data_IF_733015493426
#
_entry.id   IF_733015493426
#
_cell.length_a   1.000
_cell.length_b   1.000
_cell.length_c   1.000
_cell.angle_alpha   90.00
_cell.angle_beta   90.00
_cell.angle_gamma   90.00
#
_symmetry.space_group_name_H-M   'P 1'
#
loop_
_entity.id
_entity.type
_entity.pdbx_description
1 polymer ?
#
# COMPACT_ATOMS: atom_id res chain seq x y z
N UNK A 1 -10.83 -13.83 -21.17
CA UNK A 1 -11.11 -14.02 -19.55
C UNK A 1 -10.64 -12.57 -18.90
N UNK A 2 -11.37 -12.00 -17.96
CA UNK A 2 -10.92 -10.96 -17.67
C UNK A 2 -9.29 -10.53 -17.55
N UNK A 3 -8.67 -9.69 -17.60
CA UNK A 3 -6.97 -9.38 -17.09
C UNK A 3 -7.47 -8.86 -16.10
N UNK A 4 -6.78 -9.66 -15.20
CA UNK A 4 -6.86 -9.54 -13.49
C UNK A 4 -5.03 -9.10 -13.45
N UNK A 5 -5.27 -7.76 -12.26
CA UNK A 5 -3.92 -7.12 -12.50
C UNK A 5 -2.82 -7.63 -11.36
N UNK A 6 -1.97 -8.42 -11.63
CA UNK A 6 -1.04 -8.77 -10.52
C UNK A 6 -1.13 -8.70 -9.34
N UNK A 7 -1.00 -7.14 -8.75
CA UNK A 7 -1.62 -7.18 -7.73
C UNK A 7 -2.96 -7.72 -7.28
N UNK A 8 -4.28 -7.57 -7.81
CA UNK A 8 -5.59 -8.26 -7.47
C UNK A 8 -5.38 -10.13 -7.15
N UNK A 9 -4.47 -10.39 -7.81
CA UNK A 9 -4.26 -12.00 -7.97
C UNK A 9 -3.68 -11.96 -7.11
N UNK A 10 -2.98 -11.14 -6.08
CA UNK A 10 -1.18 -11.54 -5.32
C UNK A 10 -2.75 -11.43 -3.68
N UNK A 11 -3.63 -10.22 -4.16
CA UNK A 11 -4.79 -10.54 -2.78
C UNK A 11 -5.64 -11.23 -2.46
N UNK A 12 -6.23 -11.65 -3.47
CA UNK A 12 -6.92 -12.79 -3.41
C UNK A 12 -5.83 -14.31 -2.91
N UNK A 13 -5.00 -14.24 -3.43
CA UNK A 13 -4.02 -15.24 -3.25
C UNK A 13 -4.25 -14.94 -1.25
N UNK A 14 -3.29 -13.83 -1.18
CA UNK A 14 -3.42 -13.60 -0.28
C UNK A 14 -4.69 -14.32 1.00
N UNK A 15 -5.61 -13.32 0.63
CA UNK A 15 -6.93 -14.28 1.06
C UNK A 15 -7.72 -15.14 1.18
N UNK A 16 -7.02 -16.19 0.28
CA UNK A 16 -7.29 -18.03 0.49
C UNK A 16 -6.25 -18.11 1.17
N UNK A 17 -5.05 -17.49 1.06
CA UNK A 17 -3.91 -18.25 2.19
C UNK A 17 -4.43 -18.57 3.67
N UNK A 18 -4.88 -17.06 3.97
CA UNK A 18 -5.45 -17.10 5.32
C UNK A 18 -6.98 -17.51 5.40
N UNK A 19 -7.48 -18.42 4.74
CA UNK A 19 -8.53 -19.23 4.94
C UNK A 19 -7.95 -20.33 5.00
N UNK A 20 -7.26 -20.78 4.39
CA UNK A 20 -6.47 -22.42 5.21
C UNK A 20 -5.20 -22.22 6.19
N UNK A 21 -4.93 -21.27 6.66
CA UNK A 21 -4.33 -21.12 7.91
C UNK A 21 -4.77 -21.39 9.69
N UNK A 22 -4.31 -22.87 9.78
CA UNK A 22 -4.30 -22.84 11.33
C UNK A 22 -4.80 -21.60 12.64
N UNK A 23 -3.87 -20.89 12.32
CA UNK A 23 -4.28 -19.27 12.79
C UNK A 23 -5.77 -18.69 12.90
N UNK A 24 -6.54 -19.15 11.98
CA UNK A 24 -7.29 -18.61 11.65
C UNK A 24 -8.76 -19.85 11.20
N UNK A 25 -8.48 -20.83 12.13
CA UNK A 25 -9.91 -21.42 12.19
C UNK A 25 -10.93 -21.12 12.58
N UNK A 26 -10.85 -20.32 13.54
CA UNK A 26 -12.44 -19.66 14.61
C UNK A 26 -12.66 -18.10 13.89
N UNK A 27 -11.85 -17.94 12.28
CA UNK A 27 -11.93 -16.34 12.02
C UNK A 27 -13.03 -16.79 10.76
N UNK A 28 -14.13 -16.14 10.34
CA UNK A 28 -15.07 -16.43 8.92
C UNK A 28 -13.84 -15.54 7.82
N UNK A 29 -14.58 -15.71 6.56
CA UNK A 29 -14.10 -15.52 5.75
C UNK A 29 -14.04 -14.30 5.35
N UNK A 30 -15.43 -13.64 5.78
CA UNK A 30 -15.83 -12.36 5.79
C UNK A 30 -15.18 -11.43 6.85
N UNK A 31 -14.63 -12.02 8.15
CA UNK A 31 -13.85 -11.50 9.16
C UNK A 31 -12.59 -10.78 8.13
N UNK A 32 -11.78 -12.28 7.77
CA UNK A 32 -10.70 -12.23 7.33
C UNK A 32 -10.58 -11.28 6.09
N UNK A 33 -11.68 -10.84 5.15
CA UNK A 33 -11.45 -10.07 3.93
C UNK A 33 -12.02 -8.43 4.45
N UNK A 34 -12.40 -8.70 5.38
CA UNK A 34 -12.94 -6.98 6.04
C UNK A 34 -11.32 -6.45 6.65
N UNK A 35 -10.54 -7.36 7.49
CA UNK A 35 -9.07 -7.29 7.79
C UNK A 35 -8.28 -6.30 7.12
N UNK A 36 -8.18 -7.28 6.16
CA UNK A 36 -7.15 -7.33 5.20
C UNK A 36 -8.02 -5.98 4.60
N UNK A 37 -8.57 -5.48 4.26
CA UNK A 37 -9.53 -4.78 2.79
C UNK A 37 -9.56 -3.23 4.24
N UNK A 38 -9.27 -3.01 5.35
CA UNK A 38 -9.87 -2.50 6.26
C UNK A 38 -8.50 -1.73 6.70
N UNK A 39 -7.24 -2.80 6.53
CA UNK A 39 -5.82 -2.50 6.55
C UNK A 39 -5.85 -1.39 5.56
N UNK A 40 -5.51 -2.22 4.53
CA UNK A 40 -5.06 -0.70 3.18
C UNK A 40 -6.02 0.57 2.94
N UNK A 41 -7.26 -0.04 3.28
CA UNK A 41 -8.32 1.36 3.26
C UNK A 41 -8.03 2.34 4.09
N UNK A 42 -7.46 1.96 5.52
CA UNK A 42 -6.65 3.04 6.33
C UNK A 42 -5.88 3.63 6.17
N UNK A 43 -4.18 2.78 5.38
CA UNK A 43 -3.17 3.67 4.69
C UNK A 43 -3.54 4.25 3.91
N UNK A 44 -4.68 3.78 2.93
CA UNK A 44 -4.67 4.77 2.16
C UNK A 44 -5.69 6.23 2.42
N UNK A 45 -6.25 6.07 3.38
CA UNK A 45 -7.12 7.42 3.99
C UNK A 45 -5.60 8.32 5.17
N UNK A 46 -4.74 7.82 5.01
CA UNK A 46 -3.71 8.98 5.14
C UNK A 46 -2.60 9.56 4.15
N UNK A 47 -3.12 9.38 3.22
CA UNK A 47 -2.09 9.01 2.13
C UNK A 47 -3.15 10.22 0.88
N UNK A 48 -4.35 9.48 1.14
CA UNK A 48 -5.34 10.17 -0.01
C UNK A 48 -6.22 11.27 0.74
N UNK A 49 -6.52 12.55 0.59
CA UNK A 49 -8.03 13.15 1.03
C UNK A 49 -9.31 12.02 0.63
N UNK A 50 -8.89 11.70 -0.43
CA UNK A 50 -10.22 11.77 -1.44
C UNK A 50 -10.46 10.30 -2.06
N UNK A 51 -9.62 9.61 -1.63
CA UNK A 51 -9.55 8.57 -2.53
C UNK A 51 -9.62 7.51 -1.43
N UNK A 52 -10.43 6.84 -1.64
CA UNK A 52 -11.05 5.00 -0.24
C UNK A 52 -11.03 4.10 -1.14
N UNK A 53 -11.07 2.86 -0.60
CA UNK A 53 -10.82 1.58 -1.67
C UNK A 53 -12.37 1.05 -1.05
N UNK A 54 -13.86 1.07 -2.06
CA UNK A 54 -14.65 0.69 -0.89
C UNK A 54 -15.16 -0.70 -1.67
N UNK A 55 -14.42 -1.34 -2.78
CA UNK A 55 -14.68 -2.95 -2.58
C UNK A 55 -13.13 -3.15 -3.70
N UNK A 56 -13.75 -4.62 -3.68
CA UNK A 56 -12.38 -5.56 -4.57
C UNK A 56 -13.00 -6.35 -5.70
N UNK A 57 -14.22 -6.26 -5.55
CA UNK A 57 -15.02 -7.05 -6.73
C UNK A 57 -15.47 -8.67 -6.25
N UNK A 58 -15.62 -8.89 -7.04
CA UNK A 58 -16.06 -10.54 -7.28
C UNK A 58 -14.58 -11.55 -7.96
N UNK A 59 -13.90 -12.40 -7.65
CA UNK A 59 -12.41 -12.28 -8.15
C UNK A 59 -12.93 -13.30 -9.99
N UNK A 60 -14.12 -14.48 -9.83
CA UNK A 60 -14.39 -14.70 -10.88
C UNK A 60 -15.45 -14.03 -12.04
N UNK A 61 -15.82 -13.20 -11.44
CA UNK A 61 -16.56 -12.26 -12.42
C UNK A 61 -16.33 -10.45 -12.87
N UNK A 62 -15.97 -9.86 -11.94
CA UNK A 62 -14.98 -8.24 -11.74
C UNK A 62 -14.30 -8.31 -11.14
N UNK A 63 -13.49 -9.06 -10.89
CA UNK A 63 -12.39 -8.99 -9.80
C UNK A 63 -11.19 -7.87 -10.21
N UNK A 64 -11.49 -6.75 -9.74
CA UNK A 64 -10.72 -5.74 -9.36
C UNK A 64 -10.87 -4.45 -8.49
N UNK A 65 -9.99 -3.50 -8.44
CA UNK A 65 -10.56 -2.76 -7.07
C UNK A 65 -11.67 -1.69 -7.33
N UNK A 66 -12.60 -1.23 -6.68
CA UNK A 66 -12.94 0.15 -6.67
C UNK A 66 -12.94 1.04 -5.96
N UNK A 67 -12.98 2.22 -6.26
CA UNK A 67 -12.55 3.13 -4.64
C UNK A 67 -14.11 4.37 -4.72
N UNK A 68 -14.04 5.02 -4.14
CA UNK A 68 -14.99 5.85 -3.72
C UNK A 68 -13.57 6.96 -4.05
N UNK A 69 -14.12 7.99 -5.26
CA UNK A 69 -13.31 9.21 -4.94
C UNK A 69 -13.95 10.57 -5.13
N UNK A 70 -13.77 11.40 -4.25
CA UNK A 70 -14.64 12.90 -4.09
C UNK A 70 -15.80 11.93 -4.15
N UNK A 71 -17.41 12.53 -5.16
CA UNK A 71 -18.71 12.31 -5.49
C UNK A 71 -18.62 11.01 -6.13
N UNK A 72 -17.43 10.64 -7.32
CA UNK A 72 -17.72 9.46 -7.73
C UNK A 72 -17.34 8.15 -7.11
N UNK A 73 -18.86 7.44 -6.85
CA UNK A 73 -18.44 5.84 -6.83
C UNK A 73 -18.47 5.01 -7.17
N UNK A 74 -17.70 3.37 -7.12
CA UNK A 74 -17.20 2.97 -7.96
C UNK A 74 -16.15 3.12 -9.13
N UNK A 75 -15.57 3.80 -8.44
CA UNK A 75 -14.26 4.71 -9.21
C UNK A 75 -13.27 3.60 -9.61
N UNK A 76 -13.29 2.77 -10.80
CA UNK A 76 -12.25 1.50 -11.28
C UNK A 76 -10.91 2.44 -10.73
N UNK A 77 -10.21 0.98 -11.03
CA UNK A 77 -8.76 1.28 -10.55
C UNK A 77 -7.81 1.54 -12.36
N UNK A 78 -8.43 1.15 -12.82
CA UNK A 78 -8.01 1.67 -13.76
C UNK A 78 -8.48 2.66 -14.55
N UNK A 79 -9.20 3.43 -13.79
CA UNK A 79 -9.28 5.26 -14.12
C UNK A 79 -8.67 6.22 -13.09
N UNK A 80 -7.88 5.33 -12.52
CA UNK A 80 -6.78 6.09 -11.34
C UNK A 80 -5.51 6.72 -12.01
N UNK A 81 -5.23 8.06 -11.73
CA UNK A 81 -4.20 8.76 -11.99
C UNK A 81 -2.39 7.77 -11.68
N UNK A 82 -1.41 7.99 -12.89
CA UNK A 82 -0.51 7.35 -12.49
C UNK A 82 0.20 7.43 -11.12
N UNK A 83 -0.07 8.44 -10.65
CA UNK A 83 0.57 8.55 -8.93
C UNK A 83 -0.33 8.02 -8.23
N UNK A 84 -2.12 7.81 -8.53
CA UNK A 84 -2.39 7.07 -7.70
C UNK A 84 -2.69 5.18 -7.33
N UNK A 85 -2.36 4.77 -9.04
CA UNK A 85 -1.74 3.74 -9.49
C UNK A 85 -0.89 3.34 -8.42
N UNK A 86 0.39 4.05 -8.40
CA UNK A 86 1.79 3.85 -8.28
C UNK A 86 1.59 3.72 -6.55
N UNK A 87 1.63 4.93 -5.83
CA UNK A 87 1.16 4.49 -4.47
C UNK A 87 -0.09 3.85 -3.74
N UNK A 88 -1.37 3.77 -4.15
CA UNK A 88 -1.43 2.11 -4.09
C UNK A 88 -1.49 0.82 -4.11
N UNK A 89 -0.55 0.76 -5.45
CA UNK A 89 0.02 -0.58 -5.44
C UNK A 89 1.48 -0.81 -4.71
N UNK A 90 2.02 0.38 -4.14
CA UNK A 90 2.72 0.41 -3.38
C UNK A 90 2.71 -0.04 -1.97
N UNK A 91 1.55 0.67 -1.45
CA UNK A 91 0.95 0.61 -0.14
C UNK A 91 0.62 -0.92 -0.06
N UNK A 92 -0.48 -1.56 -0.89
CA UNK A 92 -1.02 -3.11 -1.30
C UNK A 92 0.53 -3.70 -1.29
N UNK A 93 1.45 -3.47 -1.87
CA UNK A 93 2.63 -4.80 -1.94
C UNK A 93 3.08 -4.96 -0.21
N UNK A 94 3.60 -3.60 0.28
CA UNK A 94 3.88 -3.38 1.62
C UNK A 94 2.86 -4.37 2.95
N UNK A 95 1.64 -3.92 2.52
CA UNK A 95 0.51 -4.22 3.35
C UNK A 95 0.72 -6.04 3.42
N UNK A 96 0.60 -6.63 1.94
CA UNK A 96 0.75 -8.17 1.79
C UNK A 96 1.62 -8.56 2.30
N UNK A 97 3.09 -7.95 1.83
CA UNK A 97 4.23 -8.34 2.68
C UNK A 97 4.87 -8.25 3.76
N UNK A 98 4.05 -7.52 4.38
CA UNK A 98 4.11 -7.09 6.24
C UNK A 98 3.76 -8.25 6.90
N UNK A 99 3.07 -9.20 6.24
CA UNK A 99 2.17 -10.11 6.99
C UNK A 99 2.74 -11.75 6.82
N UNK A 100 3.96 -11.62 5.93
CA UNK A 100 4.56 -13.06 5.81
C UNK A 100 6.03 -12.61 6.07
N UNK A 101 6.51 -11.61 5.70
CA UNK A 101 8.19 -11.44 6.14
C UNK A 101 8.32 -10.13 7.38
N UNK A 102 9.51 -11.08 8.12
CA UNK A 102 9.67 -10.18 9.06
C UNK A 102 10.93 -9.28 9.12
N UNK A 103 11.63 -9.73 8.21
CA UNK A 103 13.18 -9.36 8.11
C UNK A 103 13.33 -9.45 6.65
N UNK A 104 12.71 -7.99 6.09
CA UNK A 104 12.81 -7.60 4.40
C UNK A 104 13.40 -6.55 4.12
N UNK A 105 14.20 -6.35 3.41
CA UNK A 105 14.59 -5.37 2.49
C UNK A 105 13.97 -4.98 1.42
N UNK A 106 13.09 -3.81 1.34
CA UNK A 106 12.47 -3.19 0.33
C UNK A 106 12.81 -1.96 -0.42
N UNK A 107 13.35 -2.72 -1.49
CA UNK A 107 14.35 -2.01 -2.47
C UNK A 107 12.96 -1.26 -3.53
N UNK A 108 13.06 0.08 -3.60
CA UNK A 108 11.90 0.77 -4.57
C UNK A 108 13.07 2.37 -4.79
N UNK A 109 12.73 2.38 -6.20
CA UNK A 109 13.18 3.23 -7.24
C UNK A 109 12.17 4.31 -7.50
N UNK A 110 12.46 5.64 -7.24
CA UNK A 110 11.36 6.63 -7.88
C UNK A 110 10.08 5.99 -7.59
N UNK A 111 9.88 5.94 -6.18
CA UNK A 111 8.54 5.89 -5.43
C UNK A 111 7.35 6.95 -6.10
N UNK A 112 8.35 7.76 -5.97
CA UNK A 112 7.69 9.62 -6.39
C UNK A 112 6.87 9.37 -7.89
N UNK A 113 7.25 8.63 -8.06
CA UNK A 113 6.91 9.12 -9.97
C UNK A 113 5.10 9.43 -10.28
N UNK A 114 5.49 10.61 -10.70
CA UNK A 114 3.46 11.14 -11.08
C UNK A 114 3.11 11.80 -10.24
N UNK A 115 3.79 11.99 -8.77
CA UNK A 115 2.97 12.49 -7.50
C UNK A 115 3.47 14.00 -6.99
N UNK A 116 2.36 14.48 -6.83
CA UNK A 116 2.35 15.80 -6.17
C UNK A 116 3.68 15.96 -4.98
N UNK A 117 4.18 16.86 -4.83
CA UNK A 117 5.29 16.83 -3.65
C UNK A 117 4.59 16.44 -2.47
N UNK A 118 3.33 16.97 -1.86
CA UNK A 118 2.44 16.58 -0.88
C UNK A 118 2.42 15.55 -0.53
N UNK A 119 1.92 14.40 -1.89
CA UNK A 119 1.51 13.13 -1.40
C UNK A 119 2.74 12.12 -1.63
N UNK A 120 3.98 12.64 -2.07
CA UNK A 120 5.20 12.30 -1.94
C UNK A 120 5.54 12.26 -0.50
N UNK A 121 5.62 13.45 0.36
CA UNK A 121 5.96 13.33 1.63
C UNK A 121 4.82 12.14 2.70
N UNK A 122 3.48 12.10 2.01
CA UNK A 122 2.32 11.38 2.63
C UNK A 122 2.55 9.77 2.41
N UNK A 123 3.14 9.35 1.25
CA UNK A 123 3.38 8.33 1.02
C UNK A 123 4.59 7.74 1.86
N UNK A 124 5.82 8.46 1.76
CA UNK A 124 6.86 7.66 2.84
C UNK A 124 6.51 7.63 4.31
N UNK A 125 5.96 8.90 4.52
CA UNK A 125 5.32 8.17 6.19
C UNK A 125 4.53 7.88 6.12
N UNK A 126 3.35 6.86 5.14
CA UNK A 126 2.96 5.88 5.17
C UNK A 126 3.91 4.74 5.06
N UNK A 127 4.84 4.72 3.93
CA UNK A 127 5.58 3.54 4.30
C UNK A 127 6.31 3.01 5.01
N UNK A 128 6.83 4.33 5.74
CA UNK A 128 7.59 3.60 7.39
C UNK A 128 6.80 3.52 8.39
N UNK A 129 5.50 3.62 7.95
CA UNK A 129 4.23 2.82 9.40
C UNK A 129 4.24 1.84 9.08
N UNK A 130 4.88 1.31 7.36
CA UNK A 130 4.29 -0.17 7.30
C UNK A 130 5.03 -0.87 7.56
N UNK A 131 6.43 -0.79 7.47
CA UNK A 131 7.51 -1.76 7.94
C UNK A 131 7.57 -1.96 8.90
N UNK A 132 7.59 -2.82 9.49
CA UNK A 132 8.23 -3.46 10.73
C UNK A 132 9.55 -3.22 11.50
N UNK A 133 9.70 -2.92 12.57
CA UNK A 133 11.16 -2.62 13.18
C UNK A 133 12.48 -3.45 12.69
N UNK A 134 12.10 -4.51 11.88
CA UNK A 134 13.30 -5.54 11.96
C UNK A 134 13.73 -5.27 9.96
N UNK A 135 12.62 -4.59 9.12
CA UNK A 135 12.64 -4.61 8.30
C UNK A 135 13.23 -3.21 8.04
N UNK A 136 13.51 -3.53 6.54
CA UNK A 136 14.08 -1.94 6.33
C UNK A 136 14.15 -1.35 4.61
N UNK A 137 13.33 -0.18 4.19
CA UNK A 137 13.23 0.43 3.05
C UNK A 137 14.49 1.48 2.40
N UNK A 138 14.84 0.97 1.50
CA UNK A 138 15.70 1.40 0.97
C UNK A 138 15.05 2.50 -0.28
N UNK A 139 14.96 3.47 -0.35
CA UNK A 139 14.48 4.26 -1.82
C UNK A 139 15.92 4.89 -2.39
N UNK A 140 15.58 4.66 -3.65
CA UNK A 140 16.66 6.11 -4.77
C UNK A 140 15.35 7.07 -4.94
N UNK A 141 15.37 8.08 -4.81
CA UNK A 141 14.61 9.16 -5.32
C UNK A 141 14.97 10.40 -5.46
N UNK A 142 14.83 11.47 -6.48
CA UNK A 142 14.97 12.82 -6.49
C UNK A 142 13.59 13.73 -6.35
N UNK A 143 13.25 13.41 -5.64
CA UNK A 143 12.12 14.22 -4.46
C UNK A 143 12.24 15.15 -3.28
N UNK A 144 12.44 16.35 -3.68
CA UNK A 144 12.45 17.11 -2.52
C UNK A 144 11.30 16.95 -1.83
N UNK A 145 10.57 16.32 -1.66
CA UNK A 145 9.13 16.30 -1.10
C UNK A 145 8.98 15.00 0.13
N UNK A 146 10.24 13.53 -0.48
CA UNK A 146 10.20 12.96 -0.06
C UNK A 146 12.17 12.99 1.10
N UNK A 147 12.82 13.73 0.42
CA UNK A 147 13.73 14.47 1.33
C UNK A 147 13.19 14.93 2.55
N UNK A 148 12.28 16.10 2.25
CA UNK A 148 12.28 16.92 3.86
C UNK A 148 11.29 15.83 4.22
N UNK A 149 10.36 15.19 3.80
CA UNK A 149 10.10 13.85 5.08
C UNK A 149 11.05 12.93 5.76
N UNK A 150 11.44 12.85 4.73
CA UNK A 150 13.00 11.93 5.49
C UNK A 150 13.71 12.40 6.98
N UNK A 151 14.15 13.64 6.52
CA UNK A 151 14.64 14.78 7.86
C UNK A 151 13.48 14.63 8.75
N UNK A 152 12.11 15.17 8.52
CA UNK A 152 11.56 14.86 9.37
C UNK A 152 11.72 14.06 10.82
N UNK A 153 11.47 12.57 9.33
CA UNK A 153 10.86 11.13 9.76
C UNK A 153 12.42 10.99 10.96
N UNK A 154 13.58 11.60 11.00
CA UNK A 154 15.20 11.00 11.31
C UNK A 154 15.16 12.22 12.47
N UNK A 155 14.23 13.57 12.70
CA UNK A 155 13.88 14.53 13.44
C UNK A 155 13.47 14.13 14.83
N UNK A 156 12.10 13.03 14.31
CA UNK A 156 10.99 12.15 15.49
C UNK A 156 11.75 11.15 15.78
N UNK A 157 12.69 10.33 14.76
CA UNK A 157 13.37 9.17 15.34
C UNK A 157 14.43 8.97 15.28
N UNK A 158 15.12 9.41 16.03
CA UNK A 158 17.04 9.91 15.51
C UNK A 158 17.53 8.62 15.32
N UNK A 159 18.21 8.09 14.44
CA UNK A 159 18.65 6.83 13.86
C UNK A 159 18.11 5.64 12.95
N UNK A 160 16.86 6.51 12.44
CA UNK A 160 16.24 5.56 12.25
C UNK A 160 16.27 5.75 9.96
N UNK A 161 17.05 7.04 10.03
CA UNK A 161 17.59 7.84 8.83
C UNK A 161 18.31 7.53 8.19
N UNK A 162 18.82 6.97 7.24
CA UNK A 162 20.61 6.99 6.55
C UNK A 162 20.48 7.65 5.32
N UNK A 163 21.00 8.55 5.06
CA UNK A 163 21.12 9.59 3.50
C UNK A 163 22.36 9.00 3.55
N UNK A 164 22.76 8.74 1.76
CA UNK A 164 23.60 8.02 0.71
C UNK A 164 23.09 9.42 -0.10
N UNK A 165 24.38 10.21 -0.13
CA UNK A 165 24.64 11.09 -1.05
C UNK A 165 25.92 10.66 -2.29
N UNK A 166 25.67 10.53 -3.68
CA UNK A 166 26.85 10.57 -4.68
C UNK A 166 26.79 12.31 -5.38
#
# INVERSE_FOLDING_TARGET
MPVFTENYQRLVSHTLSGVFSAANEDKTVKSLKQELIGKIAESLSRVFDDLQLSSIGEPLVNGSFYFTKGRSLNFHYKNLSAGEKSAFDIILDLVIKGEYFDNTVYCIDEPEAHMHTALQAKLLAEMYNLINDQSQLWLATHSIGMLQQAKELESQHPGSVVFFGF
#
